data_IF_200409565108
#
_entry.id   IF_200409565108
#
_cell.length_a   1.000
_cell.length_b   1.000
_cell.length_c   1.000
_cell.angle_alpha   90.00
_cell.angle_beta   90.00
_cell.angle_gamma   90.00
#
_symmetry.space_group_name_H-M   'P 1'
#
loop_
_entity.id
_entity.type
_entity.pdbx_description
1 polymer ?
#
# COMPACT_ATOMS: atom_id res chain seq x y z
N UNK A 1 9.02 6.36 5.65
CA UNK A 1 8.27 6.13 4.36
C UNK A 1 7.15 5.71 4.23
N UNK A 2 6.38 6.37 2.77
CA UNK A 2 4.88 6.18 2.46
C UNK A 2 5.57 5.44 0.94
N UNK A 3 5.39 4.17 0.46
CA UNK A 3 5.24 3.53 -0.67
C UNK A 3 3.81 3.63 -1.30
N UNK A 4 3.49 4.50 -2.73
CA UNK A 4 2.17 4.96 -3.03
C UNK A 4 2.30 4.07 -4.69
N UNK A 5 0.90 3.77 -5.29
CA UNK A 5 0.59 3.21 -6.40
C UNK A 5 0.70 4.05 -7.29
N UNK A 6 0.28 5.11 -7.18
CA UNK A 6 -0.60 6.12 -8.63
C UNK A 6 -0.20 7.51 -8.06
N UNK A 7 -1.11 8.75 -8.67
CA UNK A 7 -0.88 9.63 -8.14
C UNK A 7 -1.85 10.46 -7.62
N UNK A 8 -2.74 9.85 -7.38
CA UNK A 8 -4.34 10.12 -6.44
C UNK A 8 -3.76 9.36 -5.28
N UNK A 9 -3.13 8.26 -5.02
CA UNK A 9 -2.56 7.54 -4.02
C UNK A 9 -1.71 9.07 -3.38
N UNK A 10 -0.67 9.44 -3.91
CA UNK A 10 0.29 10.63 -3.72
C UNK A 10 -0.88 11.82 -2.87
N UNK A 11 -1.48 12.57 -3.49
CA UNK A 11 -2.31 13.75 -3.39
C UNK A 11 -3.08 13.15 -2.13
N UNK A 12 -3.72 12.05 -1.68
CA UNK A 12 -4.14 11.62 -0.57
C UNK A 12 -3.90 11.53 0.89
N UNK A 13 -2.37 10.59 0.60
CA UNK A 13 -1.40 10.82 1.79
C UNK A 13 -0.99 12.20 1.98
N UNK A 14 -0.81 12.64 1.48
CA UNK A 14 -0.90 14.74 1.37
C UNK A 14 -2.17 15.21 2.06
N UNK A 15 -2.89 15.09 1.56
CA UNK A 15 -4.43 15.33 2.23
C UNK A 15 -4.40 15.49 3.59
N UNK A 16 -4.13 13.68 4.35
CA UNK A 16 -3.77 13.75 5.37
C UNK A 16 -2.17 14.17 6.33
N UNK A 17 -2.16 15.37 5.81
CA UNK A 17 -0.08 15.58 6.06
C UNK A 17 0.44 15.17 6.11
N UNK A 18 1.16 14.17 5.41
CA UNK A 18 1.93 14.09 4.84
C UNK A 18 2.75 14.46 3.91
N UNK A 19 4.46 14.97 3.96
CA UNK A 19 5.18 15.86 3.82
C UNK A 19 5.81 14.87 2.27
N UNK A 20 5.67 16.26 1.04
CA UNK A 20 5.81 14.70 0.10
C UNK A 20 7.42 14.23 -0.21
N UNK A 21 8.47 14.72 0.46
CA UNK A 21 10.17 13.88 0.98
C UNK A 21 9.39 12.78 1.36
N UNK A 22 8.42 12.37 1.91
CA UNK A 22 7.94 11.30 3.04
C UNK A 22 7.66 10.08 2.14
N UNK A 23 6.67 11.02 0.61
CA UNK A 23 6.15 9.63 -0.07
C UNK A 23 7.16 9.64 -1.61
N UNK A 24 6.71 8.43 -1.74
CA UNK A 24 7.75 7.82 -3.00
C UNK A 24 6.55 6.88 -4.10
N UNK A 25 6.47 7.20 -5.13
CA UNK A 25 5.89 6.62 -6.33
C UNK A 25 6.49 5.33 -6.72
N UNK A 26 5.68 4.27 -6.89
CA UNK A 26 6.44 3.05 -6.88
C UNK A 26 5.61 2.67 -8.25
N UNK A 27 4.94 2.83 -8.60
CA UNK A 27 4.60 2.48 -10.31
C UNK A 27 3.45 1.39 -10.14
N UNK A 28 2.82 1.47 -9.30
CA UNK A 28 2.25 -0.08 -8.92
C UNK A 28 1.92 -1.14 -7.88
N UNK A 29 1.37 -1.51 -7.73
CA UNK A 29 1.41 -2.95 -6.60
C UNK A 29 2.53 -3.41 -6.04
N UNK A 30 3.50 -3.87 -7.24
CA UNK A 30 4.13 -4.41 -7.75
C UNK A 30 5.87 -4.02 -7.13
N UNK A 31 5.91 -2.47 -7.52
CA UNK A 31 6.93 -2.03 -7.02
C UNK A 31 6.64 -1.40 -5.80
N UNK A 32 5.25 -1.04 -5.25
CA UNK A 32 5.33 -0.52 -3.58
C UNK A 32 5.54 -1.94 -2.52
N UNK A 33 5.24 -3.10 -3.01
CA UNK A 33 5.96 -4.85 -2.63
C UNK A 33 7.28 -4.60 -2.69
N UNK A 34 7.94 -4.62 -4.07
CA UNK A 34 9.03 -4.53 -3.82
C UNK A 34 10.16 -3.82 -2.66
N UNK A 35 9.22 -2.55 -2.96
CA UNK A 35 10.10 -1.10 -2.17
C UNK A 35 10.02 -1.56 -0.56
N UNK A 36 8.79 -1.86 -0.26
CA UNK A 36 8.48 -2.16 1.16
C UNK A 36 9.61 -3.61 2.14
N UNK A 37 9.36 -4.83 0.92
CA UNK A 37 10.70 -5.76 1.23
C UNK A 37 12.13 -5.40 0.99
N UNK A 38 12.62 -4.27 0.76
CA UNK A 38 13.77 -3.33 0.94
C UNK A 38 13.77 -2.98 2.09
N UNK A 39 12.59 -2.71 2.69
CA UNK A 39 12.54 -1.63 4.24
C UNK A 39 12.52 -1.96 5.24
N UNK A 40 12.67 -1.01 6.09
CA UNK A 40 12.38 -1.27 7.63
C UNK A 40 11.28 -0.10 8.13
N UNK A 41 10.62 -0.20 8.82
CA UNK A 41 9.29 0.71 9.85
C UNK A 41 8.61 1.42 8.26
N UNK A 42 8.79 0.99 6.83
CA UNK A 42 7.84 2.05 6.04
C UNK A 42 6.54 1.56 5.97
N UNK A 43 5.74 2.21 5.27
CA UNK A 43 4.23 2.04 4.84
C UNK A 43 3.88 1.85 3.84
N UNK A 44 2.93 1.03 2.54
CA UNK A 44 2.60 0.83 1.37
C UNK A 44 1.01 0.93 1.18
N UNK A 45 0.60 2.33 0.52
CA UNK A 45 -0.86 1.77 -0.53
C UNK A 45 -0.73 1.55 -1.36
N UNK A 46 -1.96 0.81 -1.34
CA UNK A 46 -2.21 -0.22 -2.42
C UNK A 46 -3.69 0.10 -2.83
N UNK A 47 -4.16 -0.11 -4.16
CA UNK A 47 -5.74 -0.73 -4.42
C UNK A 47 -6.00 -2.09 -4.27
N UNK A 48 -7.24 -2.51 -3.45
CA UNK A 48 -7.72 -3.95 -4.33
C UNK A 48 -7.91 -4.25 -5.64
N UNK A 49 -6.83 -4.73 -6.06
CA UNK A 49 -7.02 -5.27 -7.83
C UNK A 49 -6.78 -7.02 -7.60
N UNK A 50 -8.09 -7.35 -7.48
CA UNK A 50 -8.43 -8.85 -7.68
C UNK A 50 -7.69 -9.64 -8.87
N UNK A 51 -7.69 -9.00 -10.05
CA UNK A 51 -7.14 -9.60 -11.49
C UNK A 51 -6.09 -9.35 -11.52
N UNK A 52 -4.97 -8.65 -10.27
CA UNK A 52 -3.61 -8.57 -10.44
C UNK A 52 -2.89 -9.83 -10.14
N UNK A 53 -1.55 -10.02 -10.47
CA UNK A 53 -0.93 -10.95 -10.01
C UNK A 53 -0.38 -10.69 -8.61
N UNK A 54 -0.63 -11.38 -7.40
CA UNK A 54 -0.52 -10.62 -6.15
C UNK A 54 1.16 -11.25 -5.94
N UNK A 55 1.77 -10.34 -5.45
CA UNK A 55 3.49 -9.93 -5.34
C UNK A 55 3.94 -11.35 -4.10
N UNK A 56 4.85 -11.84 -4.63
CA UNK A 56 4.84 -13.05 -3.16
C UNK A 56 5.29 -12.08 -1.93
N UNK A 57 5.49 -11.05 -1.52
CA UNK A 57 5.84 -10.52 -0.56
C UNK A 57 4.43 -10.47 0.35
N UNK A 58 3.10 -10.24 -0.47
CA UNK A 58 2.11 -10.16 -0.02
C UNK A 58 1.81 -11.36 1.11
N UNK A 59 2.38 -12.26 0.65
CA UNK A 59 2.03 -13.97 1.47
C UNK A 59 2.75 -13.65 3.09
N UNK A 60 3.50 -12.80 2.84
CA UNK A 60 4.54 -12.94 4.28
C UNK A 60 3.51 -11.60 5.26
N UNK A 61 2.58 -10.96 4.81
CA UNK A 61 2.04 -9.98 5.65
C UNK A 61 0.92 -10.79 6.39
N UNK A 62 0.87 -10.39 7.79
CA UNK A 62 -0.48 -10.70 8.13
C UNK A 62 -1.01 -9.64 9.04
N UNK A 63 -2.65 -9.93 8.23
CA UNK A 63 -3.93 -9.15 8.47
C UNK A 63 -3.69 -8.79 10.00
N UNK A 64 -3.76 -7.63 10.55
CA UNK A 64 -3.93 -6.46 11.77
C UNK A 64 -5.58 -5.75 11.70
N UNK A 65 -6.16 -5.35 10.60
CA UNK A 65 -7.24 -4.63 10.59
C UNK A 65 -8.05 -4.75 9.86
N UNK A 66 -9.58 -5.18 9.43
CA UNK A 66 -10.14 -4.80 8.14
C UNK A 66 -11.48 -4.41 8.52
N UNK A 67 -11.82 -2.83 7.92
CA UNK A 67 -12.85 -1.94 8.32
C UNK A 67 -13.21 -0.90 7.22
N UNK A 68 -14.33 -0.45 7.04
CA UNK A 68 -14.49 0.77 6.20
C UNK A 68 -13.81 0.28 5.36
N UNK A 69 -13.89 -0.72 4.35
CA UNK A 69 -13.14 -1.15 3.21
C UNK A 69 -11.80 -0.22 2.85
N UNK A 70 -10.87 -0.49 4.37
CA UNK A 70 -9.63 -0.50 4.54
C UNK A 70 -8.78 -1.64 4.61
N UNK A 71 -8.05 -2.16 4.50
CA UNK A 71 -7.47 -3.49 5.36
C UNK A 71 -5.93 -3.12 5.52
N UNK A 72 -5.44 -3.72 6.58
CA UNK A 72 -4.15 -2.95 7.34
C UNK A 72 -3.45 -4.67 7.27
N UNK A 73 -2.49 -4.67 6.30
CA UNK A 73 -1.73 -5.57 6.71
C UNK A 73 -0.08 -5.21 7.57
N UNK A 74 0.29 -6.18 8.22
CA UNK A 74 2.04 -6.03 9.11
C UNK A 74 2.67 -7.07 8.54
N UNK A 75 3.96 -6.58 8.07
CA UNK A 75 5.01 -7.04 7.81
C UNK A 75 5.61 -7.67 10.03
N UNK A 76 5.92 -8.67 10.25
CA UNK A 76 6.64 -9.03 11.48
C UNK A 76 7.98 -9.01 11.54
N UNK A 77 8.46 -9.21 10.47
CA UNK A 77 10.08 -9.31 10.46
C UNK A 77 10.56 -7.59 9.98
N UNK A 78 10.13 -7.07 9.21
CA UNK A 78 10.49 -5.47 8.80
C UNK A 78 9.56 -4.73 10.06
N UNK A 79 8.48 -4.67 10.10
CA UNK A 79 7.69 -3.94 10.72
C UNK A 79 6.99 -2.74 9.60
N UNK A 80 7.04 -3.32 8.68
CA UNK A 80 6.19 -2.80 7.30
C UNK A 80 4.67 -2.54 7.46
N UNK A 81 4.24 -1.76 7.50
CA UNK A 81 2.70 -2.11 6.87
C UNK A 81 2.57 -1.62 5.49
N UNK A 82 1.57 -2.52 4.84
CA UNK A 82 0.43 -2.37 4.03
C UNK A 82 -0.68 -2.04 3.72
N UNK A 83 -1.37 -1.16 3.46
CA UNK A 83 -2.60 -0.54 3.39
C UNK A 83 -3.05 -0.88 1.99
N UNK A 84 -4.42 -1.14 1.94
CA UNK A 84 -5.01 -2.01 0.93
C UNK A 84 -6.21 -0.81 0.78
N UNK A 85 -6.53 -0.47 -0.44
CA UNK A 85 -8.20 0.80 -0.20
C UNK A 85 -9.40 -0.31 -1.12
N UNK A 86 -10.32 -0.78 -0.54
CA UNK A 86 -11.04 -1.53 -0.93
C UNK A 86 -12.65 -0.46 -1.29
N UNK A 87 -13.64 -0.65 -1.93
CA UNK A 87 -13.53 -1.90 -3.03
C UNK A 87 -12.43 -1.74 -4.54
N UNK A 88 -12.86 -2.50 -5.52
CA UNK A 88 -12.41 -2.42 -6.65
C UNK A 88 -12.51 -0.72 -7.03
N UNK A 89 -11.71 0.14 -6.71
CA UNK A 89 -11.86 1.94 -7.27
C UNK A 89 -12.54 1.75 -9.12
N UNK A 90 -11.83 0.97 -9.88
CA UNK A 90 -11.93 1.14 -10.82
C UNK A 90 -13.41 0.59 -11.83
N UNK A 91 -14.47 0.03 -11.17
CA UNK A 91 -15.62 -0.53 -11.37
C UNK A 91 -16.77 0.67 -11.48
N UNK A 92 -16.26 2.06 -11.22
CA UNK A 92 -17.10 3.20 -10.79
C UNK A 92 -17.40 4.08 -12.79
N UNK A 93 -17.88 2.77 -13.67
CA UNK A 93 -18.53 3.20 -14.82
C UNK A 93 -19.76 3.33 -15.13
#
# INVERSE_FOLDING_TARGET
>A
MIFVECRSDEVLVRSLGIPRREVVHASGKSGVCRRLERSRGSKGLVDEDPHSAQPPYTRSLVLVAATNDVKILRDPRRGNYLIVLCPRLEEWY
#
